data_IF_793988996320
#
_entry.id   IF_793988996320
#
_cell.length_a   1.000
_cell.length_b   1.000
_cell.length_c   1.000
_cell.angle_alpha   90.00
_cell.angle_beta   90.00
_cell.angle_gamma   90.00
#
_symmetry.space_group_name_H-M   'P 1'
#
loop_
_entity.id
_entity.type
_entity.pdbx_description
1 polymer ?
#
# COMPACT_ATOMS: atom_id res chain seq x y z
N UNK A 1 4.41 20.01 -2.00
CA UNK A 1 5.22 20.01 -1.01
C UNK A 1 4.97 21.62 -0.09
N UNK A 2 5.53 21.47 0.92
CA UNK A 2 5.14 22.55 2.08
C UNK A 2 6.21 23.10 2.78
N UNK A 3 6.08 24.38 2.69
CA UNK A 3 7.39 25.04 3.28
C UNK A 3 6.96 25.09 5.05
N UNK A 4 8.05 24.39 5.74
CA UNK A 4 7.82 24.65 7.69
C UNK A 4 7.92 26.24 7.86
N UNK A 5 7.21 27.03 8.16
CA UNK A 5 7.64 27.97 8.77
C UNK A 5 8.04 28.17 10.37
N UNK A 6 7.97 27.44 10.96
CA UNK A 6 7.65 28.12 12.73
C UNK A 6 8.70 27.07 13.28
N UNK A 7 9.09 25.44 12.41
CA UNK A 7 10.18 24.40 13.24
C UNK A 7 11.34 25.07 12.64
N UNK A 8 12.21 25.40 11.68
CA UNK A 8 13.24 25.84 11.34
C UNK A 8 13.74 26.97 12.26
N UNK A 9 14.89 26.92 12.90
CA UNK A 9 15.67 28.06 13.41
C UNK A 9 16.24 29.00 12.32
N UNK A 10 16.44 30.30 13.05
CA UNK A 10 17.09 31.39 12.11
C UNK A 10 17.96 30.57 11.34
N UNK A 11 18.85 30.21 11.90
CA UNK A 11 20.08 29.99 10.88
C UNK A 11 19.87 28.47 10.15
N UNK A 12 18.95 27.72 10.29
CA UNK A 12 18.39 26.58 9.53
C UNK A 12 18.13 26.64 7.81
N UNK A 13 18.11 25.56 7.04
CA UNK A 13 18.38 25.14 5.95
C UNK A 13 16.67 25.87 5.88
N UNK A 14 15.74 25.56 4.35
CA UNK A 14 14.53 25.71 4.66
C UNK A 14 14.09 23.94 4.36
N UNK A 15 13.15 23.96 5.32
CA UNK A 15 12.73 22.41 5.44
C UNK A 15 11.10 22.48 4.80
N UNK A 16 11.14 21.53 3.72
CA UNK A 16 9.75 21.08 3.23
C UNK A 16 9.44 19.60 3.58
N UNK A 17 7.79 19.26 3.18
CA UNK A 17 7.01 18.52 3.80
C UNK A 17 6.42 17.84 2.46
N UNK A 18 6.39 16.63 2.27
CA UNK A 18 5.67 16.19 1.26
C UNK A 18 4.61 15.43 1.90
N UNK A 19 3.11 15.88 1.61
CA UNK A 19 1.96 15.41 2.80
C UNK A 19 1.46 14.16 2.02
N UNK A 20 2.13 13.34 2.00
CA UNK A 20 1.51 11.86 1.59
C UNK A 20 0.19 11.28 1.90
N UNK A 21 -0.02 11.71 3.45
CA UNK A 21 -1.01 11.52 4.00
C UNK A 21 -2.70 11.73 3.50
N UNK A 22 -2.47 13.06 2.41
CA UNK A 22 -3.27 14.00 1.56
C UNK A 22 -3.63 12.68 0.94
N UNK A 23 -3.28 11.57 0.01
CA UNK A 23 -3.73 10.56 -0.86
C UNK A 23 -5.46 10.21 -0.19
N UNK A 24 -5.95 9.53 -0.92
CA UNK A 24 -7.34 9.47 -0.55
C UNK A 24 -7.46 8.07 0.69
N UNK A 25 -6.60 7.24 0.47
CA UNK A 25 -6.17 5.74 1.74
C UNK A 25 -5.69 6.80 2.53
N UNK A 26 -5.28 8.07 2.78
CA UNK A 26 -4.49 8.16 4.09
C UNK A 26 -3.37 8.11 3.93
N UNK A 27 -2.43 7.71 2.73
CA UNK A 27 -0.97 7.49 3.32
C UNK A 27 -0.21 7.31 1.42
N UNK A 28 1.08 7.31 1.68
CA UNK A 28 2.13 7.23 0.65
C UNK A 28 1.85 5.74 0.12
N UNK A 29 1.32 4.70 0.83
CA UNK A 29 0.73 3.45 0.54
C UNK A 29 0.01 3.40 -1.02
N UNK A 30 -0.93 4.34 -1.13
CA UNK A 30 -1.88 4.68 -1.70
C UNK A 30 -1.66 4.94 -3.60
N UNK A 31 0.29 5.02 -3.56
CA UNK A 31 0.72 5.69 -4.67
C UNK A 31 0.96 4.05 -4.98
N UNK A 32 1.71 2.55 -4.47
CA UNK A 32 2.15 1.52 -4.53
C UNK A 32 0.83 0.85 -4.70
N UNK A 33 -0.16 0.91 -4.27
CA UNK A 33 -1.41 -0.05 -4.03
C UNK A 33 -1.87 0.28 -6.13
N UNK A 34 -1.88 1.68 -6.33
CA UNK A 34 -2.17 1.91 -7.87
C UNK A 34 -0.89 0.87 -8.72
N UNK A 35 -0.26 1.53 -8.26
CA UNK A 35 1.21 0.86 -9.17
C UNK A 35 1.39 -0.49 -9.11
N UNK A 36 1.19 -1.56 -8.05
CA UNK A 36 1.37 -2.47 -7.98
C UNK A 36 0.58 -3.35 -8.84
N UNK A 37 -1.00 -2.71 -8.60
CA UNK A 37 -1.93 -3.65 -9.14
C UNK A 37 -2.20 -3.49 -10.78
N UNK A 38 -2.21 -2.14 -11.35
CA UNK A 38 -1.71 -1.55 -12.20
C UNK A 38 -1.00 -2.25 -13.67
N UNK A 39 0.71 -3.04 -13.21
CA UNK A 39 1.46 -3.17 -13.64
C UNK A 39 1.03 -5.02 -13.20
N UNK A 40 0.89 -5.41 -12.32
CA UNK A 40 0.26 -7.03 -12.11
C UNK A 40 -0.95 -6.79 -13.51
N UNK A 41 -1.99 -6.16 -12.99
CA UNK A 41 -2.49 -6.46 -14.96
C UNK A 41 -2.38 -6.87 -15.57
N UNK A 42 -1.53 -5.20 -15.94
CA UNK A 42 -0.55 -5.73 -17.50
C UNK A 42 0.34 -6.27 -17.84
N UNK A 43 0.48 -6.57 -17.55
CA UNK A 43 2.33 -7.96 -17.03
C UNK A 43 1.04 -9.56 -17.25
N UNK A 44 -0.18 -9.40 -16.99
CA UNK A 44 -1.09 -10.65 -16.64
C UNK A 44 -0.76 -11.44 -15.80
N UNK A 45 -0.13 -11.15 -14.82
CA UNK A 45 -0.17 -11.42 -13.74
C UNK A 45 -1.87 -11.75 -12.86
N UNK A 46 -2.64 -10.92 -12.96
CA UNK A 46 -3.76 -10.86 -12.05
C UNK A 46 -4.66 -10.45 -13.53
N UNK A 47 -5.61 -11.31 -13.69
CA UNK A 47 -7.10 -11.01 -14.65
C UNK A 47 -8.39 -10.17 -14.35
N UNK A 48 -9.02 -9.53 -14.99
CA UNK A 48 -9.98 -8.90 -14.58
C UNK A 48 -10.69 -9.80 -13.45
N UNK A 49 -11.45 -9.03 -12.84
CA UNK A 49 -11.91 -9.72 -11.47
C UNK A 49 -11.60 -10.92 -10.39
N UNK A 50 -9.91 -10.77 -10.60
CA UNK A 50 -9.23 -11.66 -9.70
C UNK A 50 -8.61 -11.37 -8.28
N UNK A 51 -8.22 -12.00 -7.98
CA UNK A 51 -8.17 -11.56 -6.46
C UNK A 51 -6.68 -11.01 -6.04
N UNK A 52 -6.23 -10.06 -5.13
CA UNK A 52 -5.58 -9.31 -4.38
C UNK A 52 -5.43 -10.39 -3.31
N UNK A 53 -4.21 -10.47 -2.45
CA UNK A 53 -3.96 -11.42 -1.38
C UNK A 53 -2.99 -10.77 -0.75
N UNK A 54 -2.75 -9.66 0.66
CA UNK A 54 -1.73 -9.17 0.57
C UNK A 54 -1.91 -9.59 2.25
N UNK A 55 -0.33 -9.66 2.76
CA UNK A 55 -0.08 -10.30 4.39
C UNK A 55 0.16 -8.33 4.75
N UNK A 56 -0.21 -8.13 5.39
CA UNK A 56 -0.24 -6.55 5.96
C UNK A 56 -0.82 -6.70 7.31
N UNK A 57 -0.26 -4.97 8.14
CA UNK A 57 -0.66 -5.08 9.04
C UNK A 57 -1.32 -3.29 8.97
N UNK A 58 -0.92 -3.01 8.02
CA UNK A 58 -0.91 -1.63 8.04
C UNK A 58 -1.51 -0.70 6.31
N UNK A 59 -0.58 0.57 6.45
CA UNK A 59 -1.43 1.21 5.17
C UNK A 59 -1.65 0.61 4.16
N UNK A 60 -0.48 -0.33 3.87
CA UNK A 60 -0.75 -1.20 2.61
C UNK A 60 -1.49 -1.71 2.53
N UNK A 61 -2.21 -2.37 3.72
CA UNK A 61 -3.95 -2.74 3.13
C UNK A 61 -4.87 -2.26 2.92
N UNK A 62 -4.47 -0.86 3.68
CA UNK A 62 -5.75 0.03 3.22
C UNK A 62 -5.53 0.46 2.27
N UNK A 63 -4.61 0.62 1.98
CA UNK A 63 -4.55 1.67 0.09
C UNK A 63 -4.98 0.26 -1.07
N UNK A 64 -4.54 -1.01 -0.28
CA UNK A 64 -5.18 -2.06 -1.82
C UNK A 64 -6.46 -2.51 -1.72
N UNK A 65 -7.16 -2.38 -0.26
CA UNK A 65 -8.28 -2.11 -0.33
C UNK A 65 -9.55 -1.35 -0.82
N UNK A 66 -8.55 0.17 -0.71
CA UNK A 66 -9.20 0.93 -1.07
C UNK A 66 -8.97 0.72 -2.80
N UNK A 67 -8.00 0.60 -3.68
CA UNK A 67 -7.59 1.08 -4.97
C UNK A 67 -8.08 -0.77 -5.49
N UNK A 68 -7.79 -2.00 -5.19
CA UNK A 68 -7.75 -2.88 -5.95
C UNK A 68 -10.03 -3.19 -5.69
N UNK A 69 -10.39 -2.56 -4.55
CA UNK A 69 -11.59 -2.88 -4.63
C UNK A 69 -12.35 -1.72 -5.87
N UNK A 70 -11.97 -1.02 -6.08
CA UNK A 70 -12.70 0.14 -7.05
C UNK A 70 -11.86 -0.39 -8.38
N UNK A 71 -10.35 -0.90 -8.25
CA UNK A 71 -10.39 -1.29 -9.94
C UNK A 71 -11.19 -2.91 -10.13
N UNK A 72 -11.92 -3.14 -9.32
CA UNK A 72 -13.03 -4.44 -9.57
C UNK A 72 -12.31 -6.09 -9.18
N UNK A 73 -11.05 -5.97 -8.12
CA UNK A 73 -10.80 -6.80 -7.38
C UNK A 73 -11.51 -7.11 -6.46
N UNK A 74 -11.93 -8.56 -5.85
CA UNK A 74 -11.42 -8.58 -4.58
C UNK A 74 -10.37 -8.85 -3.89
N UNK A 75 -10.43 -8.24 -2.70
CA UNK A 75 -9.06 -7.90 -1.69
C UNK A 75 -9.16 -8.75 -0.27
N UNK A 76 -8.05 -9.59 -0.63
CA UNK A 76 -8.22 -10.26 0.85
C UNK A 76 -7.01 -9.97 2.27
N UNK A 77 -6.91 -9.41 2.99
CA UNK A 77 -6.06 -8.95 3.60
C UNK A 77 -5.49 -9.75 5.55
N UNK A 78 -4.59 -10.59 4.96
CA UNK A 78 -4.19 -11.19 5.90
C UNK A 78 -3.71 -10.52 7.02
N UNK A 79 -4.07 -10.96 8.33
CA UNK A 79 -3.45 -9.54 9.44
C UNK A 79 -3.57 -10.68 10.57
N UNK A 80 -1.73 -10.50 11.43
CA UNK A 80 -1.72 -10.93 12.78
C UNK A 80 -3.10 -9.83 13.91
N UNK A 81 -3.57 -10.89 14.91
CA UNK A 81 -4.67 -10.88 15.85
C UNK A 81 -4.26 -9.05 16.38
N UNK A 82 -3.10 -9.12 16.89
CA UNK A 82 -2.59 -8.12 17.82
C UNK A 82 -2.46 -6.70 16.83
N UNK A 83 -2.18 -6.55 15.72
CA UNK A 83 -2.37 -5.41 14.97
C UNK A 83 -4.08 -4.79 15.34
N UNK A 84 -3.40 -3.33 14.87
CA UNK A 84 -4.63 -1.85 15.33
C UNK A 84 -6.07 -2.91 14.41
N UNK A 85 -7.11 -2.40 15.56
CA UNK A 85 -8.66 -2.50 15.15
C UNK A 85 -8.76 -1.50 14.28
N UNK A 86 -8.37 -0.46 14.62
CA UNK A 86 -8.97 0.89 13.79
C UNK A 86 -8.20 0.77 12.15
N UNK A 87 -7.27 -0.24 12.25
CA UNK A 87 -6.90 -0.28 10.63
C UNK A 87 -7.47 -1.44 10.00
N UNK A 88 -8.06 -2.25 10.50
CA UNK A 88 -8.67 -3.27 9.95
C UNK A 88 -10.60 -3.28 9.92
N UNK A 89 -10.76 -2.61 10.88
CA UNK A 89 -12.02 -2.00 10.61
C UNK A 89 -12.31 -0.71 8.73
N UNK A 90 -11.41 0.10 8.85
CA UNK A 90 -11.16 0.70 7.83
C UNK A 90 -10.85 -0.47 6.41
N UNK A 91 -10.08 -1.37 6.44
CA UNK A 91 -9.84 -1.79 5.94
C UNK A 91 -11.14 -2.53 5.32
N UNK A 92 -11.76 -3.29 6.05
CA UNK A 92 -13.03 -3.81 5.87
C UNK A 92 -14.43 -3.06 5.20
N UNK A 93 -14.43 -1.65 5.84
CA UNK A 93 -15.10 -0.60 5.77
C UNK A 93 -14.82 0.27 3.69
N UNK A 94 -13.65 -0.17 3.43
CA UNK A 94 -13.31 -0.10 2.21
C UNK A 94 -14.09 -1.60 1.20
N UNK A 95 -13.97 -2.51 1.73
CA UNK A 95 -14.49 -3.32 0.72
C UNK A 95 -13.23 -4.87 1.03
N UNK A 96 -12.35 -4.37 1.62
CA UNK A 96 -11.17 -5.43 1.94
C UNK A 96 -11.63 -6.94 2.88
N UNK A 97 -11.60 -7.75 2.77
CA UNK A 97 -11.36 -9.11 3.55
C UNK A 97 -10.84 -8.99 4.66
N UNK A 98 -10.94 -9.36 5.63
CA UNK A 98 -9.48 -9.48 6.90
C UNK A 98 -9.74 -10.74 7.17
N UNK A 99 -8.38 -11.22 7.02
CA UNK A 99 -8.48 -12.75 7.49
C UNK A 99 -7.73 -12.39 8.45
N UNK A 100 -8.05 -12.92 10.06
CA UNK A 100 -7.06 -13.12 11.28
C UNK A 100 -6.27 -14.26 11.25
N UNK A 101 -4.78 -13.68 11.51
CA UNK A 101 -3.74 -14.40 12.24
C UNK A 101 -3.45 -14.59 13.13
N UNK A 102 -2.94 -16.01 14.14
CA UNK A 102 -2.55 -15.98 15.79
C UNK A 102 -2.13 -15.25 15.67
N UNK A 103 -2.38 -14.21 16.80
CA UNK A 103 -1.15 -13.71 17.27
C UNK A 103 0.14 -13.78 17.32
N UNK A 104 0.87 -14.89 18.11
CA UNK A 104 1.93 -15.66 18.21
C UNK A 104 2.75 -15.57 17.12
N UNK A 105 2.52 -16.12 15.86
CA UNK A 105 2.78 -16.63 14.64
C UNK A 105 3.07 -14.70 13.83
N UNK A 106 3.05 -13.75 14.20
CA UNK A 106 2.80 -12.70 13.78
C UNK A 106 3.04 -12.49 12.14
N UNK A 107 4.10 -11.64 11.67
CA UNK A 107 3.80 -11.41 10.20
C UNK A 107 4.54 -12.65 9.53
N UNK A 108 4.80 -13.34 10.21
CA UNK A 108 4.95 -14.90 9.34
C UNK A 108 3.93 -15.75 9.20
N UNK A 109 2.87 -15.54 10.27
CA UNK A 109 2.03 -16.11 10.00
C UNK A 109 0.86 -16.05 8.72
N UNK A 110 0.87 -14.49 8.89
CA UNK A 110 0.14 -13.51 8.08
C UNK A 110 0.61 -13.97 6.24
N UNK A 111 2.19 -13.93 6.44
CA UNK A 111 2.23 -14.46 5.17
C UNK A 111 2.38 -15.59 4.36
N UNK A 112 2.52 -16.81 5.63
CA UNK A 112 2.28 -18.28 5.34
C UNK A 112 0.61 -18.43 4.92
N UNK A 113 -0.14 -17.76 5.66
CA UNK A 113 -2.07 -17.62 5.36
C UNK A 113 -2.27 -17.08 4.07
N UNK A 114 -1.53 -15.70 3.46
CA UNK A 114 -1.62 -15.24 2.67
C UNK A 114 -1.35 -16.04 1.19
N UNK A 115 0.08 -16.63 1.10
CA UNK A 115 0.27 -18.25 0.21
C UNK A 115 -0.27 -19.23 0.00
N UNK A 116 -0.94 -19.64 1.35
CA UNK A 116 -2.13 -20.81 1.25
C UNK A 116 -3.30 -20.27 0.64
N UNK A 117 -4.31 -19.38 0.81
CA UNK A 117 -4.97 -18.76 0.22
C UNK A 117 -4.37 -18.63 -1.40
N UNK A 118 -3.50 -18.00 -2.06
CA UNK A 118 -3.30 -17.99 -3.02
C UNK A 118 -2.64 -19.36 -4.19
N UNK A 119 -2.48 -20.07 -3.40
CA UNK A 119 -3.12 -21.58 -3.71
C UNK A 119 -4.25 -22.47 -3.75
N UNK A 120 -4.99 -21.46 -3.37
CA UNK A 120 -6.27 -22.43 -3.30
C UNK A 120 -7.39 -21.71 -4.19
N UNK A 121 -6.74 -20.09 -4.25
CA UNK A 121 -7.61 -19.54 -5.00
C UNK A 121 -7.10 -18.90 -6.49
N UNK A 122 -7.88 -19.93 -7.50
CA UNK A 122 -7.40 -19.12 -8.77
C UNK A 122 -7.42 -17.69 -9.28
N UNK A 123 -6.67 -17.31 -10.26
CA UNK A 123 -6.58 -16.15 -10.46
C UNK A 123 -6.59 -15.31 -9.55
N UNK A 124 -5.37 -15.86 -8.20
CA UNK A 124 -4.89 -15.01 -7.24
C UNK A 124 -3.38 -14.16 -7.30
N UNK A 125 -3.39 -12.74 -6.65
CA UNK A 125 -2.45 -12.45 -6.73
C UNK A 125 -1.40 -12.18 -5.62
N UNK A 126 -0.27 -12.32 -5.07
CA UNK A 126 -0.01 -11.84 -3.82
C UNK A 126 1.37 -10.67 -4.09
N UNK A 127 0.60 -9.20 -3.88
CA UNK A 127 1.79 -7.94 -4.44
C UNK A 127 2.79 -8.36 -3.80
N UNK A 128 2.79 -8.71 -2.80
CA UNK A 128 4.38 -8.68 -1.85
C UNK A 128 4.94 -7.59 -1.78
N UNK A 129 4.76 -6.37 -1.16
CA UNK A 129 5.34 -4.89 -1.15
C UNK A 129 7.05 -5.14 -1.38
N UNK A 130 7.22 -5.88 -0.28
CA UNK A 130 8.92 -6.02 0.04
C UNK A 130 9.95 -6.67 -1.14
N UNK A 131 9.42 -7.28 -1.53
CA UNK A 131 9.78 -8.02 -2.94
C UNK A 131 9.65 -7.56 -4.49
N UNK A 132 8.66 -6.60 -4.56
CA UNK A 132 7.97 -6.67 -5.43
C UNK A 132 8.36 -4.76 -6.22
N UNK A 133 9.20 -4.81 -7.25
CA UNK A 133 9.94 -3.80 -7.89
C UNK A 133 9.00 -3.10 -8.34
N UNK A 134 7.49 -3.30 -8.58
CA UNK A 134 6.84 -2.19 -9.07
C UNK A 134 6.50 -1.04 -7.86
N UNK A 135 6.83 -1.77 -6.51
CA UNK A 135 6.42 -0.72 -5.45
C UNK A 135 7.61 0.75 -5.40
N UNK A 136 8.83 0.31 -5.67
CA UNK A 136 9.96 1.61 -5.88
C UNK A 136 9.70 2.06 -7.39
N UNK A 137 9.32 1.44 -8.46
CA UNK A 137 9.12 1.92 -9.73
C UNK A 137 7.90 2.87 -9.18
N UNK A 138 7.13 2.91 -8.66
CA UNK A 138 5.71 3.72 -8.28
C UNK A 138 6.61 5.12 -7.63
N UNK A 139 7.51 5.13 -6.74
CA UNK A 139 8.15 6.42 -6.43
C UNK A 139 9.08 7.21 -7.10
N UNK A 140 9.63 6.02 -8.05
CA UNK A 140 10.80 6.41 -8.77
C UNK A 140 10.05 7.12 -10.04
N UNK A 141 8.74 6.60 -10.62
CA UNK A 141 8.35 7.55 -11.65
C UNK A 141 7.11 8.28 -11.34
N UNK A 142 6.63 8.55 -10.45
CA UNK A 142 5.69 9.48 -9.75
C UNK A 142 6.27 10.43 -8.58
N UNK A 143 6.53 9.96 -7.21
CA UNK A 143 7.01 10.53 -5.72
C UNK A 143 8.33 11.43 -6.42
N UNK A 144 9.39 10.84 -7.28
CA UNK A 144 10.57 11.43 -7.36
C UNK A 144 10.43 12.65 -8.28
N UNK A 145 9.66 12.47 -9.43
CA UNK A 145 9.61 13.37 -10.48
C UNK A 145 8.70 14.54 -9.98
N UNK A 146 7.40 14.26 -8.80
CA UNK A 146 6.74 15.22 -8.44
C UNK A 146 7.65 16.32 -7.53
N UNK A 147 8.41 15.65 -6.62
CA UNK A 147 9.36 15.99 -5.21
C UNK A 147 10.50 17.68 -6.37
N UNK A 148 10.55 16.47 -7.32
CA UNK A 148 11.84 17.30 -8.12
C UNK A 148 11.19 18.92 -8.98
N UNK A 149 10.26 18.57 -10.02
CA UNK A 149 9.41 19.32 -10.24
C UNK A 149 8.61 20.30 -8.80
N UNK A 150 8.31 19.94 -8.30
CA UNK A 150 7.60 21.40 -7.38
C UNK A 150 8.73 21.86 -6.44
N UNK A 151 10.12 21.17 -6.35
CA UNK A 151 11.47 22.20 -6.03
C UNK A 151 11.75 22.63 -7.23
N UNK A 152 11.40 23.03 -8.25
CA UNK A 152 12.31 23.70 -9.71
C UNK A 152 13.58 22.73 -9.74
N UNK A 153 13.68 21.29 -9.97
CA UNK A 153 14.84 21.30 -9.34
C UNK A 153 16.18 21.04 -8.49
N UNK A 154 15.87 21.87 -7.62
CA UNK A 154 16.81 22.20 -6.37
C UNK A 154 16.25 21.46 -5.00
N UNK A 155 16.98 20.39 -5.41
CA UNK A 155 16.91 19.27 -4.40
C UNK A 155 18.13 18.34 -4.17
#
# INVERSE_FOLDING_TARGET
MVRLRKIPGPDAADIFVKLEFLNPGGSIKDRIGVGMIARAARAGLLEPGGTIIEPTAGNTGIALALVGVQMGYRVILCVPENFSIEKREVMKALGGEVVLTPKDDGMKGAIARSEELAREIPNSYVPQQFANVFNTESHYETTGPEIYQQMEGRV
#
